data_IF_165785542773
#
_entry.id   IF_165785542773
#
_cell.length_a   1.000
_cell.length_b   1.000
_cell.length_c   1.000
_cell.angle_alpha   90.00
_cell.angle_beta   90.00
_cell.angle_gamma   90.00
#
_symmetry.space_group_name_H-M   'P 1'
#
loop_
_entity.id
_entity.type
_entity.pdbx_description
1 polymer ?
#
# COMPACT_ATOMS: atom_id res chain seq x y z
N UNK A 1 9.90 21.39 10.72
CA UNK A 1 8.69 21.86 11.02
C UNK A 1 8.38 20.63 11.94
N UNK A 2 7.39 20.95 13.31
CA UNK A 2 7.05 20.17 13.95
C UNK A 2 6.02 19.66 13.74
N UNK A 3 5.01 20.54 12.54
CA UNK A 3 3.38 20.29 12.85
C UNK A 3 2.86 20.09 11.13
N UNK A 4 2.12 19.47 10.61
CA UNK A 4 1.72 18.90 9.25
C UNK A 4 1.17 20.19 8.77
N UNK A 5 1.65 21.23 7.79
CA UNK A 5 1.01 22.55 7.64
C UNK A 5 -0.71 21.90 6.89
N UNK A 6 -1.52 22.49 6.81
CA UNK A 6 -2.87 22.30 6.37
C UNK A 6 -2.96 21.97 4.93
N UNK A 7 -1.84 22.81 4.49
CA UNK A 7 -1.88 22.65 2.49
C UNK A 7 -1.20 21.65 2.33
N UNK A 8 -0.18 21.02 3.17
CA UNK A 8 0.48 20.20 2.61
C UNK A 8 0.67 19.69 1.55
N UNK A 9 -0.85 19.13 0.99
CA UNK A 9 -1.10 18.01 0.09
C UNK A 9 -1.34 19.14 -0.85
N UNK A 10 -1.90 20.28 -1.01
CA UNK A 10 -2.39 21.14 -2.24
C UNK A 10 -1.22 21.14 -3.04
N UNK A 11 -1.68 20.71 -4.35
CA UNK A 11 -0.79 20.76 -5.60
C UNK A 11 -0.09 22.21 -5.75
N UNK A 12 -1.03 23.24 -5.49
CA UNK A 12 -0.48 24.41 -5.90
C UNK A 12 0.62 25.22 -4.77
N UNK A 13 0.72 24.25 -3.69
CA UNK A 13 1.42 24.50 -2.50
C UNK A 13 3.11 25.03 -3.08
N UNK A 14 3.49 25.89 -2.73
CA UNK A 14 4.74 26.76 -2.86
C UNK A 14 5.89 26.07 -1.99
N UNK A 15 7.05 26.02 -2.50
CA UNK A 15 8.26 25.68 -1.37
C UNK A 15 8.73 27.37 -0.74
N UNK A 16 8.67 26.77 0.47
CA UNK A 16 8.79 28.10 1.48
C UNK A 16 10.49 28.01 1.87
N UNK A 17 11.24 28.36 0.69
CA UNK A 17 12.73 27.98 0.80
C UNK A 17 13.09 29.72 0.02
N UNK A 18 13.46 30.25 0.17
CA UNK A 18 14.02 31.94 0.11
C UNK A 18 15.32 32.11 -0.61
N UNK A 19 15.25 32.15 -2.10
CA UNK A 19 16.81 32.41 -2.99
C UNK A 19 17.32 33.61 -2.29
N UNK A 20 18.42 34.01 -1.93
CA UNK A 20 19.25 35.21 -2.17
C UNK A 20 20.49 35.12 -2.65
N UNK A 21 20.85 36.10 -3.32
CA UNK A 21 22.01 36.26 -4.19
C UNK A 21 22.90 37.17 -3.73
N UNK A 22 24.32 37.04 -2.93
CA UNK A 22 25.13 37.95 -2.58
C UNK A 22 24.52 38.80 -1.61
N UNK A 23 23.71 38.23 -0.41
CA UNK A 23 22.45 38.59 0.75
C UNK A 23 21.56 39.39 -0.33
N UNK A 24 21.50 39.67 -1.47
CA UNK A 24 20.23 40.38 -1.93
C UNK A 24 19.16 39.03 -1.86
N UNK A 25 18.07 39.72 -1.29
CA UNK A 25 16.84 38.71 -1.50
C UNK A 25 16.09 38.91 -3.37
N UNK A 26 15.87 37.85 -4.06
CA UNK A 26 15.54 37.38 -4.97
C UNK A 26 14.58 37.04 -5.38
N UNK A 27 13.88 35.65 -4.68
CA UNK A 27 12.64 35.19 -4.66
C UNK A 27 12.45 34.52 -3.37
N UNK A 28 10.94 33.87 -2.47
CA UNK A 28 10.62 33.03 -2.42
C UNK A 28 9.73 32.45 -2.49
N UNK A 29 9.84 32.05 -4.11
CA UNK A 29 9.17 31.44 -4.61
C UNK A 29 9.83 30.79 -6.01
N UNK A 30 10.70 29.79 -5.72
CA UNK A 30 11.58 29.39 -6.83
C UNK A 30 11.28 27.30 -6.55
N UNK A 31 10.57 27.23 -7.35
CA UNK A 31 10.10 25.66 -8.00
C UNK A 31 11.27 25.39 -7.87
N UNK A 32 12.06 25.36 -8.62
CA UNK A 32 13.48 24.66 -8.76
C UNK A 32 14.83 24.51 -8.20
N UNK A 33 13.98 24.94 -6.51
CA UNK A 33 15.25 24.90 -5.56
C UNK A 33 15.39 23.47 -4.92
N UNK A 34 13.70 23.15 -5.10
CA UNK A 34 14.12 21.82 -4.25
C UNK A 34 12.71 20.87 -5.12
N UNK A 35 13.02 19.72 -4.73
CA UNK A 35 11.81 18.63 -5.21
C UNK A 35 10.57 18.40 -4.61
N UNK A 36 9.46 18.45 -5.65
CA UNK A 36 8.24 18.93 -4.36
C UNK A 36 7.61 17.90 -3.35
N UNK A 37 8.59 16.47 -3.54
CA UNK A 37 8.30 15.84 -2.28
C UNK A 37 8.91 16.38 -1.12
N UNK A 38 9.89 17.54 -1.20
CA UNK A 38 10.35 17.98 0.10
C UNK A 38 10.20 19.79 0.59
N UNK A 39 8.81 20.05 -0.11
CA UNK A 39 8.18 21.25 -0.20
C UNK A 39 7.77 21.43 1.44
N UNK A 40 7.23 20.48 2.04
CA UNK A 40 7.72 20.42 3.64
C UNK A 40 8.91 21.63 4.42
N UNK A 41 9.84 21.29 3.37
CA UNK A 41 11.11 22.21 3.93
C UNK A 41 10.87 23.82 3.87
N UNK A 42 11.71 24.54 4.87
CA UNK A 42 11.70 25.67 4.99
C UNK A 42 13.19 26.52 5.52
N UNK A 43 13.70 27.53 4.63
CA UNK A 43 14.98 27.78 4.74
C UNK A 43 15.52 28.98 3.43
N UNK A 44 16.42 28.95 3.64
CA UNK A 44 17.21 30.45 3.18
C UNK A 44 18.61 29.70 2.65
N UNK A 45 18.52 29.69 0.94
CA UNK A 45 19.85 29.81 0.58
C UNK A 45 20.07 30.82 -0.34
N UNK A 46 21.32 30.83 0.43
CA UNK A 46 22.26 32.37 -0.78
C UNK A 46 23.26 31.92 -1.70
N UNK A 47 23.50 32.46 -2.67
CA UNK A 47 24.49 31.83 -4.13
C UNK A 47 25.19 32.98 -3.87
N UNK A 48 27.01 32.62 -4.12
CA UNK A 48 27.46 33.80 -4.73
C UNK A 48 27.99 33.78 -6.42
N UNK A 49 27.69 32.42 -6.81
CA UNK A 49 27.69 32.34 -8.06
C UNK A 49 26.55 32.91 -8.72
N UNK A 50 25.33 33.23 -8.55
CA UNK A 50 24.67 33.25 -9.26
C UNK A 50 24.46 34.88 -9.40
N UNK A 51 24.34 35.42 -10.88
CA UNK A 51 24.05 36.83 -10.96
C UNK A 51 23.31 37.55 -10.45
N UNK A 52 23.13 38.71 -9.49
CA UNK A 52 22.28 39.36 -9.31
C UNK A 52 21.06 39.78 -10.17
N UNK A 53 21.16 40.16 -11.37
CA UNK A 53 20.30 40.56 -12.79
C UNK A 53 19.16 39.05 -12.96
N UNK A 54 19.36 38.08 -12.59
CA UNK A 54 18.56 36.89 -12.60
C UNK A 54 16.98 37.11 -12.39
N UNK A 55 16.58 36.69 -13.57
CA UNK A 55 15.13 37.10 -13.29
C UNK A 55 14.42 35.45 -13.44
N UNK A 56 12.91 35.14 -13.02
CA UNK A 56 12.57 33.67 -12.65
C UNK A 56 12.92 32.98 -13.87
N UNK A 57 12.50 33.34 -14.94
CA UNK A 57 12.74 32.72 -16.09
C UNK A 57 14.06 32.39 -16.40
N UNK A 58 15.71 33.26 -15.95
CA UNK A 58 16.49 32.55 -15.85
C UNK A 58 17.04 31.94 -14.81
N UNK A 59 16.21 31.58 -13.85
CA UNK A 59 16.19 30.65 -13.08
C UNK A 59 16.02 29.21 -13.09
N UNK A 60 15.27 29.02 -14.32
CA UNK A 60 14.49 27.93 -15.36
C UNK A 60 16.25 27.33 -16.03
N UNK A 61 16.28 26.09 -16.07
CA UNK A 61 17.46 25.59 -16.69
C UNK A 61 18.78 26.16 -16.47
N UNK A 62 19.09 26.86 -15.14
CA UNK A 62 20.43 27.46 -15.41
C UNK A 62 20.98 26.17 -14.26
N UNK A 63 22.40 26.08 -15.05
CA UNK A 63 23.07 25.03 -14.66
C UNK A 63 23.29 25.05 -12.53
N UNK A 64 23.56 26.17 -12.88
CA UNK A 64 24.42 26.53 -10.53
C UNK A 64 22.88 26.11 -10.35
N UNK A 65 21.67 26.84 -10.42
CA UNK A 65 20.54 26.45 -9.97
C UNK A 65 20.22 24.80 -9.72
N UNK A 66 20.49 24.05 -10.71
CA UNK A 66 20.43 22.26 -10.64
C UNK A 66 21.27 22.16 -9.78
N UNK A 67 22.79 22.54 -9.94
CA UNK A 67 23.49 22.23 -8.99
C UNK A 67 23.39 22.09 -7.20
N UNK A 68 22.93 23.16 -7.45
CA UNK A 68 22.32 23.73 -5.71
C UNK A 68 21.14 22.58 -5.15
N UNK A 69 19.96 22.56 -6.08
CA UNK A 69 18.87 21.27 -5.78
C UNK A 69 19.25 20.47 -5.67
N UNK A 70 20.52 19.48 -5.80
CA UNK A 70 21.00 18.64 -6.26
C UNK A 70 21.79 18.30 -5.18
N UNK A 71 22.78 19.48 -4.47
CA UNK A 71 23.24 19.47 -3.33
C UNK A 71 22.33 19.64 -2.06
N UNK A 72 21.87 20.12 -2.24
CA UNK A 72 20.93 20.55 -0.86
C UNK A 72 19.70 19.45 -0.71
N UNK A 73 19.34 18.87 -2.02
CA UNK A 73 18.34 17.58 -1.94
C UNK A 73 19.36 16.22 -1.35
N UNK A 74 19.99 15.90 -1.54
CA UNK A 74 21.39 15.27 -0.66
C UNK A 74 21.62 15.38 0.14
N UNK A 75 21.75 16.84 0.85
CA UNK A 75 22.36 17.30 2.43
C UNK A 75 20.88 16.88 3.21
N UNK A 76 19.58 17.51 2.98
CA UNK A 76 18.49 17.21 3.78
C UNK A 76 18.04 15.75 3.86
N UNK A 77 18.50 14.68 2.49
CA UNK A 77 18.23 13.46 2.92
C UNK A 77 19.23 12.67 3.51
N UNK A 78 20.39 12.89 3.61
CA UNK A 78 21.51 12.52 4.46
C UNK A 78 21.17 12.94 5.68
N UNK A 79 20.69 14.14 6.11
CA UNK A 79 20.32 14.70 7.14
C UNK A 79 18.71 14.18 8.10
N UNK A 80 18.51 13.71 7.12
CA UNK A 80 16.93 12.60 7.78
C UNK A 80 17.50 11.53 7.74
N UNK A 81 18.56 10.50 7.38
CA UNK A 81 18.85 9.29 7.73
C UNK A 81 19.84 9.27 8.24
N UNK A 82 20.34 9.96 8.67
CA UNK A 82 21.03 10.62 9.88
C UNK A 82 20.57 10.40 11.02
N UNK A 83 18.87 11.32 11.49
CA UNK A 83 17.95 11.42 12.08
C UNK A 83 17.59 10.23 12.12
N UNK A 84 17.21 9.56 11.41
CA UNK A 84 16.15 8.26 11.26
C UNK A 84 17.20 6.93 12.24
N UNK A 85 18.37 7.12 11.85
CA UNK A 85 19.18 5.91 12.65
C UNK A 85 19.29 6.48 14.36
N UNK A 86 19.61 7.61 14.54
CA UNK A 86 20.42 8.66 15.78
C UNK A 86 19.15 8.84 16.86
N UNK A 87 17.88 9.31 16.63
CA UNK A 87 16.81 9.66 16.83
C UNK A 87 15.41 9.12 16.46
N UNK A 88 15.32 8.02 16.88
CA UNK A 88 14.24 7.13 15.68
C UNK A 88 12.77 8.03 16.58
N UNK A 89 12.58 7.86 17.75
CA UNK A 89 11.42 9.04 18.17
C UNK A 89 11.02 10.37 17.29
N UNK A 90 12.16 11.16 17.19
CA UNK A 90 11.90 12.18 16.73
C UNK A 90 11.57 12.48 14.80
N UNK A 91 11.99 11.05 14.74
CA UNK A 91 12.41 10.54 13.20
C UNK A 91 10.76 10.43 13.01
N UNK A 92 10.28 9.35 13.79
CA UNK A 92 8.76 8.95 13.88
C UNK A 92 7.55 9.68 13.49
N UNK A 93 7.90 11.28 14.91
CA UNK A 93 7.22 11.98 14.70
C UNK A 93 7.56 13.18 13.27
N UNK A 94 8.48 13.48 12.86
CA UNK A 94 8.67 14.01 11.64
C UNK A 94 7.78 12.97 10.57
N UNK A 95 8.11 11.68 10.50
CA UNK A 95 7.47 10.67 9.63
C UNK A 95 6.03 10.96 9.66
N UNK A 96 5.43 10.67 10.70
CA UNK A 96 3.97 10.73 10.82
C UNK A 96 3.37 12.42 9.97
N UNK A 97 4.28 13.42 10.38
CA UNK A 97 3.90 14.37 9.87
C UNK A 97 4.00 14.45 8.40
N UNK A 98 5.19 13.83 7.36
CA UNK A 98 5.88 14.75 6.45
C UNK A 98 6.03 13.20 5.31
N UNK A 99 5.94 12.27 5.88
CA UNK A 99 6.32 10.52 5.23
C UNK A 99 5.45 10.32 4.01
N UNK A 100 4.33 10.72 4.13
CA UNK A 100 3.56 10.67 2.99
C UNK A 100 3.38 11.52 2.00
N UNK A 101 4.05 13.05 1.93
CA UNK A 101 4.85 13.79 1.05
C UNK A 101 6.35 13.35 0.72
N UNK A 102 7.17 12.76 1.45
CA UNK A 102 8.58 12.34 1.14
C UNK A 102 8.21 10.92 0.61
N UNK A 103 7.28 10.07 0.47
CA UNK A 103 7.07 8.64 -0.60
C UNK A 103 6.90 9.28 -1.45
N UNK A 104 6.65 10.40 -2.00
CA UNK A 104 6.32 10.88 -3.75
C UNK A 104 7.57 10.38 -3.88
N UNK A 105 8.93 11.10 -3.29
CA UNK A 105 9.78 10.94 -3.80
C UNK A 105 10.79 9.52 -4.31
N UNK A 106 9.85 8.70 -3.99
CA UNK A 106 10.06 6.99 -4.37
C UNK A 106 10.03 7.16 -6.29
N UNK A 107 8.64 7.58 -6.30
CA UNK A 107 8.91 7.21 -7.68
C UNK A 107 9.02 8.32 -8.21
N UNK A 108 9.29 9.82 -7.90
CA UNK A 108 9.39 10.61 -8.93
C UNK A 108 11.20 11.50 -8.97
N UNK A 109 11.89 10.58 -8.09
CA UNK A 109 13.27 11.07 -8.07
C UNK A 109 14.09 9.51 -7.94
N UNK A 110 14.26 9.13 -9.43
CA UNK A 110 15.28 8.06 -9.76
C UNK A 110 16.54 7.82 -9.00
N UNK A 111 17.05 8.91 -8.93
CA UNK A 111 18.48 8.95 -8.05
C UNK A 111 18.62 8.93 -6.27
N UNK A 112 17.69 9.62 -6.19
CA UNK A 112 17.43 9.08 -4.45
C UNK A 112 16.45 7.76 -4.04
N UNK A 113 15.55 7.46 -4.54
CA UNK A 113 14.27 6.48 -4.46
C UNK A 113 15.25 5.40 -3.06
N UNK A 114 15.92 5.20 -3.45
CA UNK A 114 16.61 3.77 -2.33
C UNK A 114 16.70 4.21 -1.47
N UNK A 115 17.61 5.34 -1.33
CA UNK A 115 17.44 6.83 0.14
C UNK A 115 16.41 6.39 0.93
N UNK A 116 15.21 7.15 0.09
CA UNK A 116 14.43 7.60 0.48
C UNK A 116 13.34 6.11 1.26
N UNK A 117 13.19 5.34 0.08
CA UNK A 117 12.91 3.84 0.74
C UNK A 117 13.36 2.69 2.06
N UNK A 118 14.72 3.02 2.25
CA UNK A 118 15.22 2.95 3.55
C UNK A 118 14.96 4.12 4.39
N UNK A 119 14.79 4.91 4.53
CA UNK A 119 14.25 5.74 5.26
C UNK A 119 12.58 5.25 5.73
N UNK A 120 11.86 4.91 4.96
CA UNK A 120 10.77 4.85 4.86
C UNK A 120 10.09 4.24 6.31
N UNK A 121 9.06 4.90 6.98
CA UNK A 121 8.51 3.82 7.86
C UNK A 121 6.68 3.25 7.22
N UNK A 122 6.90 2.09 8.31
CA UNK A 122 4.97 1.98 7.79
C UNK A 122 4.43 1.41 9.26
N UNK A 123 3.45 1.19 9.45
CA UNK A 123 2.57 0.28 10.54
C UNK A 123 2.66 -0.99 10.44
N UNK A 124 2.67 -1.99 10.46
CA UNK A 124 2.76 -3.18 10.58
C UNK A 124 1.85 -4.37 11.38
N UNK A 125 1.81 -5.70 11.39
CA UNK A 125 1.01 -6.34 12.45
C UNK A 125 1.40 -6.72 13.72
N UNK A 126 3.03 -6.17 13.74
CA UNK A 126 3.19 -6.24 14.70
C UNK A 126 2.82 -5.38 16.28
N UNK A 127 2.22 -4.64 15.66
CA UNK A 127 1.57 -3.50 16.69
C UNK A 127 2.97 -2.46 17.54
N UNK A 128 4.04 -2.53 17.19
CA UNK A 128 5.15 -2.33 17.99
C UNK A 128 5.28 -0.35 17.03
N UNK A 129 4.87 0.25 16.64
CA UNK A 129 4.84 1.18 16.20
C UNK A 129 5.11 0.89 15.12
N UNK A 130 5.94 1.93 14.26
CA UNK A 130 6.50 2.48 12.92
C UNK A 130 7.51 1.62 12.83
N UNK A 131 7.91 0.95 11.59
CA UNK A 131 8.76 -0.33 11.15
C UNK A 131 8.98 0.77 10.21
N UNK A 132 10.43 0.17 9.56
CA UNK A 132 11.53 0.44 8.26
C UNK A 132 11.65 -1.02 7.41
N UNK A 133 11.83 -0.82 6.62
CA UNK A 133 11.60 -2.55 5.28
C UNK A 133 13.04 -3.31 5.99
N UNK A 134 14.21 -2.64 6.37
CA UNK A 134 15.32 -3.43 6.62
C UNK A 134 14.94 -4.17 8.24
N UNK A 135 13.88 -3.33 9.16
CA UNK A 135 14.10 -3.95 10.45
C UNK A 135 12.89 -4.89 10.16
N UNK A 136 11.68 -4.83 9.44
CA UNK A 136 10.82 -6.10 8.73
C UNK A 136 12.09 -7.61 8.09
N UNK A 137 12.80 -6.80 7.21
CA UNK A 137 13.54 -8.10 6.69
C UNK A 137 14.56 -8.68 7.98
N UNK A 138 14.66 -8.08 9.02
CA UNK A 138 15.41 -8.68 10.05
C UNK A 138 14.46 -9.94 10.93
N UNK A 139 13.32 -9.56 10.72
CA UNK A 139 12.07 -10.14 11.60
C UNK A 139 11.66 -11.44 10.62
N UNK A 140 11.85 -11.00 9.66
CA UNK A 140 11.49 -12.37 8.65
C UNK A 140 11.53 -13.59 9.21
N UNK A 141 10.56 -14.83 8.57
CA UNK A 141 10.66 -15.71 9.13
C UNK A 141 11.76 -16.36 8.31
N UNK A 142 12.25 -17.88 8.71
CA UNK A 142 13.50 -18.52 8.13
C UNK A 142 12.77 -18.79 7.12
N UNK A 143 13.48 -18.57 5.83
CA UNK A 143 12.85 -19.07 4.43
C UNK A 143 11.44 -18.10 3.64
N UNK A 144 11.41 -17.19 4.39
CA UNK A 144 10.74 -16.03 3.65
C UNK A 144 11.43 -15.30 3.04
N UNK A 145 10.73 -15.43 1.22
CA UNK A 145 11.56 -14.21 0.46
C UNK A 145 10.52 -13.05 -0.10
N UNK A 146 9.69 -13.12 0.80
CA UNK A 146 8.90 -11.91 0.43
C UNK A 146 7.72 -10.95 1.47
N UNK A 147 8.40 -9.74 0.74
CA UNK A 147 7.62 -8.77 1.60
C UNK A 147 6.31 -8.64 1.75
N UNK A 148 5.54 -8.98 2.66
CA UNK A 148 4.05 -8.72 2.73
C UNK A 148 3.64 -7.59 3.32
N UNK A 149 2.47 -7.07 2.06
CA UNK A 149 1.65 -5.41 2.56
C UNK A 149 0.33 -6.12 2.19
N UNK A 150 -0.70 -5.05 2.87
CA UNK A 150 -1.89 -4.50 2.87
C UNK A 150 -2.00 -3.31 2.47
N UNK A 151 -2.82 -2.81 1.27
CA UNK A 151 -3.26 -1.15 1.41
C UNK A 151 -4.51 -1.27 1.53
N UNK A 152 -5.01 -0.06 2.23
CA UNK A 152 -6.16 0.26 2.92
C UNK A 152 -6.46 1.69 2.74
N UNK A 153 -7.71 2.60 2.59
CA UNK A 153 -8.37 3.53 2.82
C UNK A 153 -7.50 4.27 4.16
N UNK A 154 -7.47 3.23 5.22
CA UNK A 154 -7.13 3.79 6.61
C UNK A 154 -6.13 2.31 7.30
N UNK A 155 -5.48 2.88 8.47
CA UNK A 155 -4.88 1.31 9.20
C UNK A 155 -5.97 0.91 10.01
N UNK A 156 -7.43 1.22 10.28
CA UNK A 156 -8.15 0.95 11.03
C UNK A 156 -9.11 0.24 10.12
N UNK A 157 -8.81 0.31 8.99
CA UNK A 157 -9.33 -0.42 8.25
C UNK A 157 -9.38 -1.55 7.60
N UNK A 158 -7.36 -1.42 6.89
CA UNK A 158 -6.46 -2.66 6.91
C UNK A 158 -6.30 -3.51 8.18
N UNK A 159 -6.51 -3.00 8.93
CA UNK A 159 -5.98 -4.04 10.59
C UNK A 159 -7.18 -5.01 10.70
N UNK A 160 -8.25 -4.70 10.16
CA UNK A 160 -9.72 -5.55 10.27
C UNK A 160 -9.98 -6.54 9.01
N UNK A 161 -8.84 -6.65 8.22
CA UNK A 161 -9.21 -7.20 7.04
C UNK A 161 -8.92 -8.89 7.23
N UNK A 162 -9.81 -9.73 6.87
CA UNK A 162 -9.95 -10.89 6.90
C UNK A 162 -9.02 -11.58 6.12
N UNK A 163 -8.12 -11.19 5.01
CA UNK A 163 -6.68 -11.61 4.53
C UNK A 163 -5.51 -11.70 5.56
N UNK A 164 -5.67 -10.61 6.47
CA UNK A 164 -4.60 -11.02 7.30
C UNK A 164 -4.64 -12.26 8.41
N UNK A 165 -5.72 -13.00 8.55
CA UNK A 165 -5.94 -14.18 9.19
C UNK A 165 -4.80 -15.03 9.08
N UNK A 166 -4.35 -15.35 8.15
CA UNK A 166 -3.74 -16.74 7.97
C UNK A 166 -1.84 -16.41 8.26
N UNK A 167 -1.62 -14.79 7.56
CA UNK A 167 -0.55 -14.44 8.28
C UNK A 167 -0.20 -14.28 9.12
N UNK A 168 -1.46 -13.92 10.29
CA UNK A 168 -0.92 -13.50 12.12
C UNK A 168 -1.47 -15.27 12.29
N UNK A 169 -1.75 -16.13 12.20
CA UNK A 169 -1.99 -17.49 12.48
C UNK A 169 -0.55 -18.35 12.30
N UNK A 170 0.53 -17.92 10.87
CA UNK A 170 1.55 -18.05 10.83
C UNK A 170 2.46 -17.45 11.29
N UNK A 171 2.23 -16.39 12.13
CA UNK A 171 3.25 -15.21 12.77
C UNK A 171 4.22 -14.73 11.10
N UNK A 172 3.41 -14.07 10.23
CA UNK A 172 3.89 -13.55 9.10
C UNK A 172 3.56 -12.36 9.32
N UNK A 173 4.89 -11.25 9.50
CA UNK A 173 4.42 -9.99 9.60
C UNK A 173 3.59 -9.30 7.97
N UNK A 174 2.96 -7.96 8.17
CA UNK A 174 2.44 -7.52 7.32
C UNK A 174 2.48 -6.10 7.42
N UNK A 175 2.86 -5.83 6.51
CA UNK A 175 2.95 -3.95 6.20
C UNK A 175 1.55 -3.16 6.07
N UNK A 176 1.17 -1.89 6.79
CA UNK A 176 0.42 -1.34 6.10
C UNK A 176 0.45 -0.30 5.61
N UNK A 177 0.24 -0.37 4.59
CA UNK A 177 0.04 0.55 3.41
C UNK A 177 -1.26 1.52 2.86
N UNK A 178 -1.20 2.72 4.09
CA UNK A 178 -2.25 3.15 4.24
C UNK A 178 -2.25 5.11 3.23
N UNK A 179 -1.01 5.14 2.79
CA UNK A 179 -0.96 6.69 2.12
C UNK A 179 -1.73 6.09 0.55
N UNK A 180 -2.06 7.43 -0.20
CA UNK A 180 -1.96 7.10 -1.42
C UNK A 180 -1.46 7.01 -2.67
N UNK A 181 -0.19 7.33 -1.97
CA UNK A 181 1.38 7.54 -2.68
C UNK A 181 1.69 5.91 -3.01
N UNK A 182 1.51 5.07 -1.62
CA UNK A 182 2.11 3.61 -1.99
C UNK A 182 1.56 2.79 -2.66
N UNK A 183 0.39 2.72 -3.29
CA UNK A 183 -0.29 2.70 -4.94
C UNK A 183 0.51 2.49 -5.69
N UNK A 184 1.38 3.98 -6.11
CA UNK A 184 2.40 4.04 -7.13
C UNK A 184 3.47 3.71 -7.28
N UNK A 185 4.23 3.78 -6.05
CA UNK A 185 5.41 3.15 -5.88
C UNK A 185 5.82 1.72 -6.20
N UNK A 186 4.63 1.20 -5.66
CA UNK A 186 4.61 -0.19 -5.46
C UNK A 186 4.62 -0.52 -6.98
N UNK A 187 4.13 -0.12 -8.07
CA UNK A 187 3.83 -0.67 -9.41
C UNK A 187 5.78 -0.77 -9.93
N UNK A 188 6.20 0.76 -10.06
CA UNK A 188 7.61 0.60 -9.86
C UNK A 188 8.50 0.12 -9.28
N UNK A 189 8.79 -0.11 -7.76
CA UNK A 189 9.40 -1.04 -7.16
C UNK A 189 9.03 -2.18 -6.99
N UNK A 190 9.41 -3.28 -7.53
CA UNK A 190 8.67 -4.98 -7.00
C UNK A 190 9.54 -5.79 -6.07
N UNK A 191 10.54 -4.91 -5.94
CA UNK A 191 11.31 -5.60 -4.86
C UNK A 191 12.46 -4.13 -4.19
N UNK A 192 12.78 -4.54 -2.80
CA UNK A 192 13.71 -4.43 -2.19
C UNK A 192 14.71 -5.07 -0.99
N UNK A 193 16.12 -4.87 -1.51
CA UNK A 193 16.88 -5.88 -0.97
C UNK A 193 16.87 -7.22 -1.35
N UNK A 194 16.24 -7.53 -2.58
CA UNK A 194 16.08 -8.93 -3.54
C UNK A 194 15.13 -9.90 -2.68
N UNK A 195 14.31 -9.16 -1.83
CA UNK A 195 12.94 -9.56 -1.53
C UNK A 195 11.62 -8.81 -2.02
N UNK A 196 10.63 -9.51 -2.69
CA UNK A 196 9.36 -9.04 -3.43
C UNK A 196 8.70 -8.54 -2.65
N UNK A 197 7.92 -6.98 -3.44
CA UNK A 197 6.55 -7.25 -2.33
C UNK A 197 5.81 -8.12 -2.90
N UNK A 198 4.38 -8.35 -2.17
CA UNK A 198 3.44 -8.89 -2.26
C UNK A 198 2.08 -8.63 -1.66
N UNK A 199 1.00 -7.99 -2.53
CA UNK A 199 -0.11 -7.87 -1.90
C UNK A 199 -0.97 -9.07 -0.98
N UNK A 200 -1.25 -9.19 -0.04
CA UNK A 200 -2.05 -9.99 1.02
C UNK A 200 -3.56 -10.33 0.10
N UNK A 201 -3.74 -9.35 -0.36
CA UNK A 201 -5.02 -9.12 -1.44
C UNK A 201 -4.86 -10.02 -2.75
N UNK A 202 -3.75 -10.34 -3.00
CA UNK A 202 -3.76 -11.23 -4.26
C UNK A 202 -3.67 -12.75 -3.78
N UNK A 203 -4.20 -13.72 -4.88
CA UNK A 203 -4.29 -14.92 -4.66
C UNK A 203 -3.37 -16.38 -4.35
N UNK A 204 -2.05 -15.90 -4.74
CA UNK A 204 -0.98 -16.74 -4.44
C UNK A 204 0.09 -16.27 -3.70
N UNK A 205 -0.11 -17.19 -2.45
CA UNK A 205 0.95 -16.90 -1.37
C UNK A 205 1.75 -17.80 -1.33
N UNK A 206 3.17 -17.45 -0.61
CA UNK A 206 3.65 -18.70 0.44
C UNK A 206 2.85 -19.61 1.52
N UNK A 207 1.81 -19.05 1.90
CA UNK A 207 0.88 -19.46 2.61
C UNK A 207 0.48 -20.92 1.62
N UNK A 208 0.25 -20.76 0.32
CA UNK A 208 -0.59 -21.88 -0.47
C UNK A 208 0.38 -22.95 -0.47
N UNK A 209 1.93 -23.00 -0.95
CA UNK A 209 2.60 -23.93 -1.06
C UNK A 209 2.75 -24.66 -0.03
N UNK A 210 2.45 -24.23 1.30
CA UNK A 210 3.15 -24.97 2.66
C UNK A 210 1.74 -25.51 3.02
N UNK A 211 0.30 -25.75 2.35
CA UNK A 211 -0.58 -26.28 2.71
C UNK A 211 -1.08 -26.96 1.64
N UNK A 212 -0.46 -27.35 0.81
CA UNK A 212 -0.85 -28.71 0.00
C UNK A 212 -0.31 -29.77 0.60
N UNK A 213 0.49 -29.81 1.78
CA UNK A 213 0.42 -31.27 2.18
C UNK A 213 -0.31 -31.82 3.51
N UNK A 214 -1.20 -30.79 4.02
CA UNK A 214 -2.27 -30.45 4.81
C UNK A 214 -3.40 -31.40 3.93
N UNK A 215 -3.45 -32.39 3.53
CA UNK A 215 -4.64 -33.25 3.19
C UNK A 215 -6.04 -32.37 3.56
N UNK A 216 -6.24 -31.52 3.11
CA UNK A 216 -8.12 -31.19 3.39
C UNK A 216 -8.66 -32.03 2.39
N UNK A 217 -8.88 -33.10 3.05
CA UNK A 217 -10.01 -34.39 2.38
C UNK A 217 -10.77 -33.66 1.78
N UNK A 218 -11.06 -33.54 0.37
CA UNK A 218 -12.10 -33.01 -0.38
C UNK A 218 -13.61 -33.24 -0.03
N UNK A 219 -13.89 -32.56 0.91
CA UNK A 219 -15.25 -32.71 1.27
C UNK A 219 -16.49 -32.70 0.62
N UNK A 220 -16.95 -33.80 -0.21
CA UNK A 220 -17.76 -33.77 -0.90
C UNK A 220 -18.71 -32.48 -1.27
N UNK A 221 -18.83 -32.21 0.09
CA UNK A 221 -20.38 -31.12 0.73
C UNK A 221 -19.23 -29.69 0.41
N UNK A 222 -18.87 -29.57 0.63
CA UNK A 222 -17.78 -27.97 0.31
C UNK A 222 -17.79 -28.16 -1.42
N UNK A 223 -16.90 -29.14 -1.96
CA UNK A 223 -17.13 -29.05 -3.25
C UNK A 223 -19.14 -28.77 -4.00
N UNK A 224 -19.83 -29.43 -3.83
CA UNK A 224 -21.24 -29.04 -3.74
C UNK A 224 -21.76 -27.72 -3.23
N UNK A 225 -21.35 -27.24 -2.57
CA UNK A 225 -21.30 -25.91 -1.83
C UNK A 225 -20.32 -24.88 -3.27
N UNK A 226 -19.70 -25.17 -3.34
CA UNK A 226 -18.76 -24.98 -4.22
C UNK A 226 -19.53 -24.62 -5.68
N UNK A 227 -19.84 -24.83 -6.58
CA UNK A 227 -20.96 -25.34 -7.30
C UNK A 227 -22.03 -24.82 -7.13
N UNK A 228 -22.78 -24.78 -6.32
CA UNK A 228 -23.96 -23.96 -6.23
C UNK A 228 -23.34 -22.21 -6.09
N UNK A 229 -22.71 -21.83 -5.34
CA UNK A 229 -22.00 -20.50 -5.46
C UNK A 229 -22.08 -19.97 -6.80
N UNK A 230 -21.25 -20.91 -7.28
CA UNK A 230 -20.97 -20.38 -8.86
C UNK A 230 -21.79 -20.46 -9.50
N UNK A 231 -22.79 -21.17 -9.76
CA UNK A 231 -24.14 -20.98 -10.18
C UNK A 231 -24.70 -19.78 -9.89
N UNK A 232 -25.14 -19.68 -8.48
CA UNK A 232 -25.88 -18.30 -7.89
C UNK A 232 -24.97 -17.53 -8.20
N UNK A 233 -24.24 -16.79 -8.58
CA UNK A 233 -23.55 -15.32 -8.04
C UNK A 233 -23.40 -15.24 -9.95
N UNK A 234 -22.75 -16.32 -11.13
CA UNK A 234 -22.61 -16.46 -12.23
C UNK A 234 -21.68 -15.38 -12.31
N UNK A 235 -21.59 -14.35 -13.56
CA UNK A 235 -20.59 -13.23 -13.33
C UNK A 235 -20.07 -11.98 -12.71
N UNK A 236 -20.78 -12.44 -11.28
CA UNK A 236 -20.50 -11.56 -10.35
C UNK A 236 -19.01 -11.61 -9.74
N UNK A 237 -18.54 -13.15 -9.79
CA UNK A 237 -17.56 -13.73 -9.08
C UNK A 237 -16.43 -14.41 -10.19
N UNK A 238 -15.41 -14.02 -10.26
CA UNK A 238 -14.52 -14.97 -11.56
C UNK A 238 -14.34 -16.28 -11.28
N UNK A 239 -14.20 -17.13 -9.84
CA UNK A 239 -14.15 -18.11 -9.12
C UNK A 239 -14.89 -18.12 -7.93
N UNK A 240 -14.62 -19.25 -7.42
CA UNK A 240 -15.43 -20.00 -5.72
C UNK A 240 -14.33 -20.65 -5.52
N UNK A 241 -13.41 -20.78 -4.53
CA UNK A 241 -12.74 -21.69 -3.99
C UNK A 241 -12.16 -21.42 -2.60
N UNK A 242 -11.96 -22.76 -2.36
CA UNK A 242 -11.56 -22.80 -0.93
C UNK A 242 -10.31 -21.99 -0.69
N UNK A 243 -10.83 -21.23 0.86
CA UNK A 243 -9.52 -20.09 1.33
C UNK A 243 -8.31 -21.21 1.80
N UNK A 244 -7.37 -20.71 1.84
CA UNK A 244 -5.90 -21.16 2.64
C UNK A 244 -5.67 -20.25 3.79
N UNK A 245 -6.15 -18.78 3.72
CA UNK A 245 -6.38 -17.91 4.45
C UNK A 245 -6.71 -17.30 5.26
N UNK A 246 -7.88 -17.66 5.66
CA UNK A 246 -9.03 -17.88 6.24
C UNK A 246 -9.06 -18.74 7.83
N UNK A 247 -8.89 -18.01 8.75
CA UNK A 247 -9.16 -19.38 9.85
C UNK A 247 -10.28 -18.88 11.09
N UNK A 248 -10.91 -17.54 10.98
CA UNK A 248 -11.95 -17.26 11.70
C UNK A 248 -13.25 -16.72 10.40
N UNK A 249 -13.17 -16.10 9.65
CA UNK A 249 -13.69 -15.54 9.01
C UNK A 249 -14.87 -16.46 7.74
N UNK A 250 -15.86 -16.31 7.67
CA UNK A 250 -16.64 -17.26 6.31
C UNK A 250 -15.96 -16.67 5.30
N UNK A 251 -15.96 -16.01 4.59
CA UNK A 251 -15.42 -15.53 3.39
C UNK A 251 -14.29 -14.46 2.82
N UNK A 252 -13.86 -14.20 2.06
CA UNK A 252 -13.29 -12.93 1.95
C UNK A 252 -13.26 -12.82 -0.09
N UNK A 253 -13.07 -11.76 -0.27
CA UNK A 253 -12.44 -11.55 -1.57
C UNK A 253 -11.20 -11.65 -2.37
N UNK A 254 -10.45 -11.93 -3.13
CA UNK A 254 -9.36 -11.72 -3.53
C UNK A 254 -8.96 -11.47 -4.87
N UNK A 255 -7.88 -10.56 -5.46
CA UNK A 255 -8.05 -10.32 -6.61
C UNK A 255 -7.16 -11.93 -7.28
N UNK A 256 -7.31 -11.64 -8.62
CA UNK A 256 -6.14 -13.20 -9.35
C UNK A 256 -4.84 -12.39 -9.38
N UNK A 257 -4.21 -13.15 -9.81
CA UNK A 257 -2.36 -13.07 -10.10
C UNK A 257 -2.45 -11.70 -10.81
N UNK A 258 -2.92 -12.14 -11.76
CA UNK A 258 -2.86 -10.97 -12.74
C UNK A 258 -3.83 -9.96 -13.09
N UNK A 259 -4.45 -9.86 -12.15
CA UNK A 259 -5.64 -8.66 -11.75
C UNK A 259 -5.30 -7.76 -11.32
N UNK A 260 -5.79 -6.35 -11.64
CA UNK A 260 -5.03 -5.31 -10.08
C UNK A 260 -5.52 -5.52 -8.96
N UNK A 261 -4.52 -5.26 -7.86
CA UNK A 261 -5.40 -5.04 -6.80
C UNK A 261 -6.71 -4.11 -6.43
N UNK A 262 -7.19 -4.82 -5.08
CA UNK A 262 -8.36 -4.51 -5.22
C UNK A 262 -8.90 -2.78 -4.54
N UNK A 263 -7.46 -2.69 -3.87
CA UNK A 263 -7.74 -1.14 -3.16
C UNK A 263 -7.08 -0.42 -4.39
N UNK A 264 -6.54 -0.34 -5.34
CA UNK A 264 -5.81 0.06 -6.76
C UNK A 264 -6.80 0.21 -7.45
N UNK A 265 -8.14 -0.69 -7.82
CA UNK A 265 -8.83 -0.77 -9.15
C UNK A 265 -10.05 0.64 -8.20
N UNK A 266 -9.98 0.33 -6.99
CA UNK A 266 -11.25 1.53 -6.19
C UNK A 266 -10.55 3.47 -5.83
N UNK A 267 -8.92 2.90 -6.44
CA UNK A 267 -8.33 4.44 -6.40
C UNK A 267 -8.76 5.08 -7.54
N UNK A 268 -8.33 4.28 -8.82
CA UNK A 268 -8.46 4.69 -10.31
C UNK A 268 -10.06 4.96 -10.36
N UNK A 269 -11.47 4.36 -9.89
CA UNK A 269 -13.03 4.07 -9.92
C UNK A 269 -13.01 5.55 -9.47
N UNK A 270 -12.42 6.06 -8.11
CA UNK A 270 -12.69 7.15 -7.27
C UNK A 270 -12.57 8.07 -8.43
N UNK A 271 -11.37 8.16 -9.39
CA UNK A 271 -11.41 9.54 -9.72
C UNK A 271 -10.98 9.02 -11.78
N UNK A 272 -12.82 8.43 -11.71
CA UNK A 272 -12.96 8.07 -12.99
C UNK A 272 -11.94 7.90 -14.59
N UNK A 273 -11.00 7.22 -13.84
CA UNK A 273 -9.80 6.54 -14.74
C UNK A 273 -10.04 5.35 -15.43
N UNK A 274 -10.71 4.46 -14.82
CA UNK A 274 -10.86 3.12 -15.14
C UNK A 274 -12.31 3.52 -16.22
N UNK A 275 -12.01 3.22 -17.31
CA UNK A 275 -13.46 2.89 -18.51
C UNK A 275 -13.39 1.48 -18.67
N UNK A 276 -14.70 0.72 -17.66
CA UNK A 276 -14.99 -0.61 -17.45
C UNK A 276 -15.63 -0.86 -16.53
N UNK A 277 -15.97 -2.20 -16.72
CA UNK A 277 -16.79 -2.90 -15.27
C UNK A 277 -15.52 -3.46 -14.67
N UNK A 278 -15.88 -3.37 -12.81
CA UNK A 278 -15.29 -3.92 -12.34
C UNK A 278 -14.46 -5.35 -12.11
N UNK A 279 -13.54 -5.79 -12.57
CA UNK A 279 -12.70 -7.06 -12.70
C UNK A 279 -13.39 -7.73 -11.19
N UNK A 280 -13.96 -8.88 -11.96
CA UNK A 280 -14.88 -9.97 -10.97
C UNK A 280 -13.81 -10.70 -10.17
N UNK A 281 -13.97 -10.45 -9.25
CA UNK A 281 -13.15 -11.36 -8.25
C UNK A 281 -13.95 -12.60 -7.80
N UNK A 282 -12.30 -13.28 -7.08
CA UNK A 282 -12.19 -14.68 -6.48
C UNK A 282 -12.83 -14.87 -5.12
N UNK A 283 -14.25 -15.60 -4.96
CA UNK A 283 -14.85 -15.50 -3.57
C UNK A 283 -14.15 -16.77 -3.11
N UNK A 284 -13.42 -16.39 -1.94
CA UNK A 284 -12.42 -17.20 -1.14
C UNK A 284 -13.81 -18.08 0.01
N UNK A 285 -13.75 -19.23 0.28
CA UNK A 285 -14.86 -19.51 1.30
C UNK A 285 -13.74 -20.50 2.78
N UNK A 286 -14.06 -20.14 3.61
CA UNK A 286 -13.75 -20.88 4.82
C UNK A 286 -14.43 -22.51 5.34
N UNK A 287 -13.75 -23.26 4.62
CA UNK A 287 -14.15 -24.82 4.81
C UNK A 287 -14.21 -25.42 6.55
N UNK A 288 -13.61 -24.59 7.08
CA UNK A 288 -13.70 -24.88 8.66
C UNK A 288 -14.64 -24.07 9.39
N UNK A 289 -15.12 -23.22 8.97
CA UNK A 289 -16.04 -22.34 9.71
C UNK A 289 -17.57 -22.55 9.57
N UNK A 290 -18.20 -22.93 11.07
CA UNK A 290 -18.82 -23.36 10.81
C UNK A 290 -20.79 -23.22 10.08
N UNK A 291 -20.46 -21.28 9.72
CA UNK A 291 -21.46 -21.54 8.86
C UNK A 291 -21.43 -21.75 7.38
N UNK A 292 -19.88 -21.84 6.81
CA UNK A 292 -19.50 -22.53 5.66
C UNK A 292 -20.10 -24.23 5.38
N UNK A 293 -19.86 -24.90 7.00
CA UNK A 293 -20.27 -26.16 7.25
C UNK A 293 -21.72 -26.39 6.82
N UNK A 294 -22.33 -25.50 7.99
CA UNK A 294 -23.74 -25.89 7.59
C UNK A 294 -24.22 -25.85 6.31
N UNK A 295 -24.10 -24.91 5.57
CA UNK A 295 -24.39 -24.60 4.26
C UNK A 295 -23.73 -25.09 3.45
N UNK A 296 -22.67 -26.53 3.39
CA UNK A 296 -21.97 -27.04 2.48
C UNK A 296 -23.07 -28.41 3.38
N UNK A 297 -23.76 -28.92 4.24
CA UNK A 297 -24.58 -29.97 4.17
C UNK A 297 -26.20 -29.18 4.05
N UNK A 298 -26.50 -28.22 3.27
CA UNK A 298 -27.38 -28.19 2.68
C UNK A 298 -27.26 -28.49 1.24
N UNK A 299 -25.97 -27.61 0.85
CA UNK A 299 -25.78 -27.71 -0.80
C UNK A 299 -25.78 -29.38 -1.45
N UNK A 300 -25.95 -30.31 -0.65
CA UNK A 300 -25.73 -31.42 -1.27
C UNK A 300 -27.23 -32.14 -1.52
N UNK A 301 -28.54 -30.91 -0.78
CA UNK A 301 -29.91 -31.86 -0.84
C UNK A 301 -30.69 -31.14 -2.15
N UNK A 302 -31.66 -31.66 -3.05
CA UNK A 302 -32.32 -31.85 -3.73
C UNK A 302 -32.88 -30.45 -3.99
N UNK A 303 -33.05 -29.12 -4.91
CA UNK A 303 -33.10 -27.77 -4.97
C UNK A 303 -32.08 -26.84 -4.45
N UNK A 304 -31.32 -27.29 -3.77
CA UNK A 304 -30.13 -26.87 -3.40
C UNK A 304 -29.73 -25.40 -3.52
N UNK A 305 -29.88 -25.06 -5.01
CA UNK A 305 -29.38 -24.14 -5.89
C UNK A 305 -30.17 -22.73 -5.33
N UNK A 306 -31.88 -22.99 -5.82
CA UNK A 306 -32.27 -22.18 -5.51
C UNK A 306 -32.59 -21.43 -3.66
N UNK A 307 -32.46 -22.90 -2.74
CA UNK A 307 -32.61 -22.78 -1.85
C UNK A 307 -31.80 -22.29 -1.35
N UNK A 308 -30.66 -21.64 -1.74
CA UNK A 308 -29.59 -21.29 -1.14
C UNK A 308 -28.80 -19.67 -1.89
N UNK A 309 -29.71 -19.38 -2.74
CA UNK A 309 -29.76 -18.10 -3.38
C UNK A 309 -29.37 -16.97 -2.84
N UNK A 310 -29.96 -16.36 -1.92
CA UNK A 310 -30.18 -15.74 -0.97
C UNK A 310 -28.95 -15.54 0.22
N UNK A 311 -28.61 -16.45 0.22
CA UNK A 311 -27.28 -16.96 1.09
C UNK A 311 -26.08 -16.48 0.10
N UNK A 312 -26.08 -17.11 -0.76
CA UNK A 312 -24.77 -16.80 -1.90
C UNK A 312 -24.71 -15.50 -2.12
N UNK A 313 -25.72 -14.59 -2.45
CA UNK A 313 -25.64 -13.41 -2.06
C UNK A 313 -24.80 -12.29 -0.94
N UNK A 314 -25.96 -13.09 0.00
CA UNK A 314 -25.84 -12.49 1.54
C UNK A 314 -23.78 -12.46 2.02
N UNK A 315 -23.28 -13.72 1.15
CA UNK A 315 -21.92 -14.14 1.48
C UNK A 315 -21.20 -12.87 0.53
N UNK A 316 -21.44 -12.64 -0.54
CA UNK A 316 -20.79 -12.19 -1.34
C UNK A 316 -21.11 -10.67 -1.27
N UNK A 317 -22.25 -9.84 -0.44
CA UNK A 317 -21.92 -8.68 -0.36
C UNK A 317 -21.01 -8.49 1.41
N UNK A 318 -21.17 -9.47 1.87
CA UNK A 318 -20.55 -9.87 3.13
C UNK A 318 -18.97 -9.33 2.92
N UNK A 319 -18.28 -10.27 2.21
CA UNK A 319 -17.47 -10.06 1.49
C UNK A 319 -16.83 -8.90 0.79
N UNK A 320 -17.74 -7.86 -0.26
CA UNK A 320 -17.64 -6.70 -0.12
C UNK A 320 -17.60 -5.24 0.54
N UNK A 321 -18.46 -5.87 1.92
CA UNK A 321 -18.17 -4.75 2.92
C UNK A 321 -17.20 -4.97 3.62
N UNK A 322 -16.56 -6.07 4.27
CA UNK A 322 -15.35 -6.58 4.56
C UNK A 322 -14.17 -6.06 3.96
N UNK A 323 -13.92 -5.86 2.72
CA UNK A 323 -13.29 -5.04 1.50
C UNK A 323 -13.54 -3.09 1.96
N UNK A 324 -14.57 -3.10 2.53
CA UNK A 324 -14.39 -1.55 2.26
C UNK A 324 -15.88 -1.27 1.29
N UNK A 325 -15.99 -2.10 0.29
CA UNK A 325 -16.73 -1.86 -1.16
C UNK A 325 -18.45 -1.89 -0.76
N UNK A 326 -19.36 -1.24 -1.11
CA UNK A 326 -20.85 -1.25 -1.26
C UNK A 326 -21.35 -2.01 -1.91
N UNK A 327 -22.10 -3.21 -1.99
CA UNK A 327 -22.76 -4.20 -2.70
C UNK A 327 -23.44 -3.58 -3.62
#
# INVERSE_FOLDING_TARGET
PSQQPMDLFDPARKTKVKLYVKRVFITDDCEDLLPGYLRFMRGVVDSEDLPLNISREMLQNNPVMTSIKNAVTKRILNELQKKAKKDTDGYNQFWEAFGAVLKEGIYEDFTHRDQILKMARFESTEDKGLTGLEDYISRMNEGQSTLYYITGDSLAAAKRSPQLEGFKAKNIEVLYFTDPVDEFWLQMIPEFEGKKFQSVTRGSSELDEKTEKDETENEPQIDALIAVLKTNLGDRVKDVRTSTRLTDSAVCLVADDNDMDIHMERILKMHNKLDGVASARVLEINAKNPLIKTLAAQAVKDGSVDALKDVSQTLLDQAHIMEGDLP
#
